data_IF_519899195017
#
_entry.id   IF_519899195017
#
_cell.length_a   1.000
_cell.length_b   1.000
_cell.length_c   1.000
_cell.angle_alpha   90.00
_cell.angle_beta   90.00
_cell.angle_gamma   90.00
#
_symmetry.space_group_name_H-M   'P 1'
#
loop_
_entity.id
_entity.type
_entity.pdbx_description
1 polymer ?
#
# COMPACT_ATOMS: atom_id res chain seq x y z
N UNK A 1 10.49 -20.67 -15.22
CA UNK A 1 9.58 -19.91 -14.71
C UNK A 1 9.83 -18.63 -14.56
N UNK A 2 11.36 -18.32 -14.63
CA UNK A 2 11.41 -16.91 -14.39
C UNK A 2 11.18 -15.89 -15.34
N UNK A 3 11.37 -16.10 -17.11
CA UNK A 3 10.40 -15.54 -18.06
C UNK A 3 8.95 -14.84 -18.08
N UNK A 4 7.99 -15.61 -17.42
CA UNK A 4 7.01 -15.18 -16.89
C UNK A 4 6.75 -14.10 -15.80
N UNK A 5 7.79 -14.64 -14.86
CA UNK A 5 7.83 -13.51 -13.47
C UNK A 5 7.91 -11.84 -14.10
N UNK A 6 9.40 -12.41 -15.19
CA UNK A 6 9.73 -11.07 -15.73
C UNK A 6 8.74 -9.99 -16.79
N UNK A 7 8.02 -11.16 -17.22
CA UNK A 7 6.70 -10.52 -17.88
C UNK A 7 5.96 -9.81 -17.43
N UNK A 8 5.49 -10.23 -16.21
CA UNK A 8 5.03 -9.60 -15.55
C UNK A 8 4.79 -8.19 -14.49
N UNK A 9 6.01 -8.31 -13.85
CA UNK A 9 6.93 -6.91 -13.57
C UNK A 9 6.75 -5.67 -14.22
N UNK A 10 7.21 -6.74 -15.80
CA UNK A 10 7.51 -5.49 -16.96
C UNK A 10 6.52 -4.65 -17.05
N UNK A 11 5.25 -5.85 -17.35
CA UNK A 11 3.69 -5.21 -17.73
C UNK A 11 3.09 -4.65 -16.25
N UNK A 12 3.51 -4.59 -15.09
CA UNK A 12 3.25 -3.81 -14.13
C UNK A 12 3.67 -2.59 -13.97
N UNK A 13 5.23 -2.43 -14.36
CA UNK A 13 5.27 -1.13 -14.75
C UNK A 13 5.11 -0.13 -15.71
N UNK A 14 5.05 -0.90 -17.01
CA UNK A 14 4.18 -0.48 -18.18
C UNK A 14 2.95 0.15 -17.79
N UNK A 15 2.11 -0.23 -16.62
CA UNK A 15 0.43 -0.23 -16.29
C UNK A 15 0.93 0.83 -15.31
N UNK A 16 1.77 0.54 -14.46
CA UNK A 16 1.92 1.94 -13.18
C UNK A 16 2.53 3.37 -14.21
N UNK A 17 2.67 3.11 -14.99
CA UNK A 17 3.13 4.60 -15.76
C UNK A 17 1.74 4.91 -16.56
N UNK A 18 1.20 4.15 -16.92
CA UNK A 18 -0.18 4.08 -17.51
C UNK A 18 -1.31 4.98 -16.05
N UNK A 19 -1.10 4.27 -15.26
CA UNK A 19 -1.92 4.90 -14.06
C UNK A 19 -1.64 6.30 -13.60
N UNK A 20 0.26 6.95 -13.59
CA UNK A 20 0.17 8.09 -13.38
C UNK A 20 -0.46 8.91 -14.55
N UNK A 21 -0.03 8.60 -15.91
CA UNK A 21 -0.58 9.01 -16.60
C UNK A 21 -2.36 9.51 -16.58
N UNK A 22 -3.04 9.03 -16.12
CA UNK A 22 -4.42 8.61 -15.69
C UNK A 22 -4.82 9.27 -14.47
N UNK A 23 -3.63 9.38 -13.31
CA UNK A 23 -3.92 10.21 -12.32
C UNK A 23 -3.85 11.89 -12.83
N UNK A 24 -2.89 12.06 -13.91
CA UNK A 24 -2.77 13.65 -14.37
C UNK A 24 -3.86 13.98 -15.45
N UNK A 25 -4.75 12.75 -16.09
CA UNK A 25 -5.22 13.34 -17.20
C UNK A 25 -6.98 13.20 -16.25
N UNK A 26 -7.03 12.91 -15.02
CA UNK A 26 -8.37 12.48 -14.41
C UNK A 26 -9.01 11.26 -14.94
N UNK A 27 -8.42 10.64 -15.04
CA UNK A 27 -9.20 9.63 -15.57
C UNK A 27 -10.14 8.63 -14.36
N UNK A 28 -10.66 8.71 -14.22
CA UNK A 28 -11.31 7.95 -12.75
C UNK A 28 -11.25 6.28 -12.92
N UNK A 29 -12.52 6.02 -13.73
CA UNK A 29 -12.42 4.76 -13.97
C UNK A 29 -11.12 3.58 -14.86
N UNK A 30 -10.30 4.37 -15.40
CA UNK A 30 -9.09 3.87 -15.56
C UNK A 30 -8.00 3.49 -14.32
N UNK A 31 -8.29 4.66 -13.41
CA UNK A 31 -7.59 4.93 -12.10
C UNK A 31 -8.29 3.26 -11.46
N UNK A 32 -9.44 2.94 -10.89
CA UNK A 32 -10.20 2.30 -10.69
C UNK A 32 -9.57 1.49 -10.67
N UNK A 33 -9.36 0.56 -12.01
CA UNK A 33 -9.26 -0.95 -12.69
C UNK A 33 -7.60 -0.98 -12.30
N UNK A 34 -7.35 0.40 -12.53
CA UNK A 34 -5.37 -0.35 -12.98
C UNK A 34 -4.80 -0.29 -11.65
N UNK A 35 -5.13 0.40 -10.90
CA UNK A 35 -4.29 0.20 -9.10
C UNK A 35 -4.63 -1.31 -8.77
N UNK A 36 -5.54 -1.94 -8.60
CA UNK A 36 -5.69 -3.14 -8.24
C UNK A 36 -5.56 -4.31 -8.84
N UNK A 37 -4.79 -4.11 -10.36
CA UNK A 37 -4.66 -4.93 -11.09
C UNK A 37 -3.22 -5.07 -11.19
N UNK A 38 -2.60 -3.52 -11.13
CA UNK A 38 -1.10 -3.65 -10.55
C UNK A 38 -0.49 -4.55 -9.48
N UNK A 39 -1.53 -4.26 -8.39
CA UNK A 39 -1.25 -4.97 -7.05
C UNK A 39 -1.33 -6.48 -7.46
N UNK A 40 -1.89 -6.63 -7.93
CA UNK A 40 -2.44 -8.25 -8.36
C UNK A 40 -1.29 -8.99 -9.02
N UNK A 41 -0.71 -8.06 -9.95
CA UNK A 41 0.25 -8.34 -10.72
C UNK A 41 1.50 -9.04 -10.66
N UNK A 42 1.62 -7.38 -9.36
CA UNK A 42 2.62 -7.64 -8.22
C UNK A 42 2.45 -8.92 -7.24
N UNK A 43 1.79 -9.23 -6.83
CA UNK A 43 1.58 -10.44 -5.90
C UNK A 43 1.15 -12.08 -6.67
N UNK A 44 0.70 -11.93 -7.93
CA UNK A 44 1.30 -12.92 -8.66
C UNK A 44 2.50 -14.13 -8.56
N UNK A 45 3.81 -13.74 -8.32
CA UNK A 45 4.83 -14.28 -8.18
C UNK A 45 4.36 -15.30 -6.70
N UNK A 46 3.94 -14.38 -5.66
CA UNK A 46 3.85 -14.81 -4.07
C UNK A 46 3.02 -15.79 -3.82
N UNK A 47 2.33 -16.16 -4.79
CA UNK A 47 1.49 -17.12 -4.83
C UNK A 47 2.11 -19.02 -4.11
N UNK A 48 2.86 -18.80 -4.15
CA UNK A 48 4.21 -19.98 -3.93
C UNK A 48 4.52 -19.95 -2.46
N UNK A 49 4.07 -21.44 -1.75
CA UNK A 49 5.22 -21.65 -0.66
C UNK A 49 6.63 -21.30 -0.57
N UNK A 50 7.02 -20.34 0.13
CA UNK A 50 6.76 -19.92 1.27
C UNK A 50 6.63 -18.72 1.61
N UNK A 51 5.28 -18.17 0.48
CA UNK A 51 5.59 -16.62 0.55
C UNK A 51 3.70 -16.32 0.69
N UNK A 52 3.01 -17.45 1.63
CA UNK A 52 1.64 -17.21 1.98
C UNK A 52 1.02 -15.95 2.65
N UNK A 53 1.98 -15.20 3.49
CA UNK A 53 1.38 -14.21 4.81
C UNK A 53 1.23 -13.28 3.77
N UNK A 54 2.72 -13.46 2.64
CA UNK A 54 2.75 -11.95 1.97
C UNK A 54 2.00 -11.30 0.78
N UNK A 55 1.22 -13.10 0.31
CA UNK A 55 0.22 -13.25 -0.79
C UNK A 55 -0.98 -12.21 0.03
N UNK A 56 -1.44 -13.29 1.21
CA UNK A 56 -2.24 -12.42 2.13
C UNK A 56 -2.22 -11.25 2.19
N UNK A 57 -1.13 -10.45 2.28
CA UNK A 57 -0.87 -9.18 2.53
C UNK A 57 -1.49 -8.30 1.76
N UNK A 58 -0.97 -8.72 0.32
CA UNK A 58 -1.05 -8.01 -1.33
C UNK A 58 -2.43 -8.07 -1.27
N UNK A 59 -3.36 -8.78 -1.08
CA UNK A 59 -4.74 -9.40 -1.19
C UNK A 59 -5.36 -8.34 -0.16
N UNK A 60 -5.07 -8.08 1.29
CA UNK A 60 -5.73 -7.30 2.14
C UNK A 60 -5.15 -5.52 1.76
N UNK A 61 -3.89 -5.28 1.06
CA UNK A 61 -3.54 -4.32 0.80
C UNK A 61 -4.07 -3.75 -0.34
N UNK A 62 -4.97 -4.48 -1.67
CA UNK A 62 -5.75 -4.49 -2.46
C UNK A 62 -6.87 -4.21 -2.16
N UNK A 63 -7.45 -4.99 -1.61
CA UNK A 63 -8.99 -4.74 -0.64
C UNK A 63 -8.60 -2.70 0.02
N UNK A 64 -7.76 -2.79 0.76
CA UNK A 64 -7.83 -1.50 1.39
C UNK A 64 -7.66 0.08 0.13
N UNK A 65 -6.48 0.06 -0.69
CA UNK A 65 -6.64 0.13 -2.31
C UNK A 65 -8.20 0.91 -2.42
N UNK A 66 -9.29 -0.78 -2.75
CA UNK A 66 -10.44 -0.58 -3.32
C UNK A 66 -11.36 0.33 -2.26
N UNK A 67 -11.17 0.03 -0.96
CA UNK A 67 -11.92 0.99 -0.32
C UNK A 67 -12.06 2.16 -0.13
N UNK A 68 -10.49 2.81 -0.25
CA UNK A 68 -10.04 3.78 -0.25
C UNK A 68 -10.45 5.09 -1.36
N UNK A 69 -10.08 4.10 -2.81
CA UNK A 69 -10.77 4.71 -3.77
C UNK A 69 -12.38 5.00 -3.96
N UNK A 70 -13.33 4.57 -3.21
CA UNK A 70 -14.33 5.11 -3.51
C UNK A 70 -14.32 6.45 -2.46
N UNK A 71 -15.34 7.40 -2.77
CA UNK A 71 -15.50 8.47 -2.69
C UNK A 71 -16.29 8.81 -1.86
N UNK A 72 -16.41 7.79 -0.81
CA UNK A 72 -17.38 7.60 0.51
C UNK A 72 -16.44 8.25 1.60
N UNK A 73 -16.55 9.01 2.51
CA UNK A 73 -15.71 9.33 3.55
C UNK A 73 -15.97 7.87 4.66
N UNK A 74 -16.71 7.27 4.91
CA UNK A 74 -17.01 5.76 6.15
C UNK A 74 -15.68 4.91 5.17
N UNK A 75 -15.30 5.15 3.94
CA UNK A 75 -14.68 3.76 3.20
C UNK A 75 -12.96 4.01 3.85
N UNK A 76 -13.05 5.07 4.71
CA UNK A 76 -11.49 5.37 4.56
C UNK A 76 -11.17 4.51 5.96
N UNK A 77 -11.65 4.28 6.48
CA UNK A 77 -11.98 3.24 8.10
C UNK A 77 -11.03 2.08 7.56
N UNK A 78 -12.03 1.30 6.93
CA UNK A 78 -12.37 0.17 6.13
C UNK A 78 -10.98 -0.10 5.81
N UNK A 79 -10.64 1.13 4.56
CA UNK A 79 -9.26 0.91 4.09
C UNK A 79 -8.45 1.19 4.66
N UNK A 80 -8.44 1.83 5.97
CA UNK A 80 -6.98 1.58 6.88
C UNK A 80 -6.73 0.90 7.32
N UNK A 81 -7.96 0.01 7.96
CA UNK A 81 -8.22 -1.67 8.91
C UNK A 81 -6.94 -2.79 7.70
N UNK A 82 -7.92 -2.61 6.80
CA UNK A 82 -7.35 -3.87 5.74
C UNK A 82 -5.70 -3.57 5.68
N UNK A 83 -5.26 -2.21 5.52
CA UNK A 83 -3.82 -2.27 5.54
C UNK A 83 -3.38 -2.17 6.59
N UNK A 84 -3.55 -2.13 7.88
CA UNK A 84 -3.33 -2.75 9.02
C UNK A 84 -3.18 -4.51 9.12
N UNK A 85 -4.21 -4.87 8.60
CA UNK A 85 -3.56 -6.47 8.74
C UNK A 85 -3.06 -6.71 7.73
N UNK A 86 -2.69 -5.73 6.30
CA UNK A 86 -1.66 -6.45 5.42
C UNK A 86 -0.36 -6.07 6.29
N UNK A 87 0.47 -4.82 6.83
CA UNK A 87 1.46 -4.63 7.76
C UNK A 87 1.57 -6.02 8.73
N UNK A 88 0.97 -6.67 9.70
CA UNK A 88 1.24 -7.40 10.11
C UNK A 88 1.54 -8.92 9.76
N UNK A 89 0.60 -8.98 8.33
CA UNK A 89 1.10 -10.30 7.73
C UNK A 89 2.21 -10.04 7.04
N UNK A 90 2.73 -9.06 6.81
CA UNK A 90 4.01 -8.37 6.38
C UNK A 90 4.95 -8.65 7.57
N UNK A 91 4.99 -7.89 8.82
CA UNK A 91 5.90 -8.53 9.94
C UNK A 91 6.05 -9.69 9.95
N UNK A 92 5.14 -10.36 9.59
CA UNK A 92 5.13 -12.39 10.17
C UNK A 92 5.78 -12.99 9.15
N UNK A 93 5.75 -12.43 8.16
CA UNK A 93 6.28 -12.49 6.89
C UNK A 93 7.99 -12.42 6.91
N UNK A 94 8.13 -11.54 6.97
CA UNK A 94 9.88 -10.32 6.30
C UNK A 94 10.50 -11.17 7.62
N UNK A 95 10.35 -11.62 8.81
CA UNK A 95 11.11 -11.68 9.93
C UNK A 95 12.78 -10.84 9.97
N UNK A 96 12.74 -9.34 9.93
CA UNK A 96 13.95 -9.33 9.91
C UNK A 96 14.95 -9.00 11.19
N UNK A 97 15.71 -8.75 11.16
CA UNK A 97 16.31 -8.23 12.18
C UNK A 97 16.48 -6.31 12.11
N UNK A 98 16.60 -5.17 12.99
CA UNK A 98 16.31 -3.91 12.26
C UNK A 98 17.80 -4.05 11.62
N UNK A 99 18.23 -4.02 10.20
CA UNK A 99 19.09 -3.50 9.63
C UNK A 99 18.99 -2.04 9.35
N UNK A 100 20.04 -1.33 9.58
CA UNK A 100 19.76 0.80 9.61
C UNK A 100 20.17 0.53 7.67
N UNK A 101 20.08 0.40 7.01
CA UNK A 101 20.69 0.23 5.66
C UNK A 101 20.76 1.91 5.11
N UNK A 102 21.83 2.98 4.97
CA UNK A 102 21.63 3.78 4.20
C UNK A 102 20.91 3.85 3.06
N UNK A 103 20.09 2.99 1.99
CA UNK A 103 18.85 2.72 1.31
C UNK A 103 17.44 3.12 2.03
N UNK A 104 17.48 2.74 3.18
CA UNK A 104 16.43 3.79 4.21
C UNK A 104 16.38 4.71 4.20
N UNK A 105 17.21 5.78 4.36
CA UNK A 105 17.47 7.28 4.65
C UNK A 105 16.28 8.31 4.01
N UNK A 106 16.47 7.74 2.30
CA UNK A 106 15.84 8.72 1.28
C UNK A 106 14.23 8.40 1.69
N UNK A 107 13.57 6.90 1.73
CA UNK A 107 12.53 6.65 2.28
C UNK A 107 11.82 7.05 3.67
N UNK A 108 12.65 7.24 4.73
CA UNK A 108 12.32 7.78 5.99
C UNK A 108 11.91 9.33 5.88
N UNK A 109 12.74 10.02 5.25
CA UNK A 109 12.66 11.80 4.90
C UNK A 109 11.64 11.88 4.07
N UNK A 110 11.39 10.93 3.27
CA UNK A 110 10.11 11.15 2.25
C UNK A 110 8.44 10.97 3.14
N UNK A 111 8.83 9.64 3.96
CA UNK A 111 7.93 8.69 4.87
C UNK A 111 7.39 10.50 5.76
N UNK A 112 8.15 10.67 6.46
CA UNK A 112 8.30 11.93 7.60
C UNK A 112 7.71 13.04 6.89
N UNK A 113 8.06 13.48 5.27
CA UNK A 113 7.57 14.68 4.34
C UNK A 113 5.79 14.71 4.67
N UNK A 114 5.50 13.17 3.69
CA UNK A 114 4.41 13.20 3.42
C UNK A 114 3.53 13.16 4.89
N UNK A 115 3.85 12.47 5.96
CA UNK A 115 3.17 12.20 7.46
C UNK A 115 2.78 14.38 7.39
N UNK A 116 4.15 15.37 7.86
CA UNK A 116 3.49 16.44 7.82
C UNK A 116 2.51 16.80 6.78
N UNK A 117 2.81 16.62 5.74
CA UNK A 117 1.73 16.94 4.95
C UNK A 117 0.49 16.82 5.09
N UNK A 118 0.27 15.53 5.52
CA UNK A 118 -1.05 14.92 5.91
C UNK A 118 -2.02 15.60 7.10
N UNK A 119 -0.89 15.67 7.93
CA UNK A 119 -1.85 16.82 9.37
C UNK A 119 -2.70 17.17 9.51
N UNK A 120 -3.09 18.30 8.34
CA UNK A 120 -3.32 19.90 8.39
C UNK A 120 -5.23 19.04 7.84
N UNK A 121 -4.96 17.93 7.12
CA UNK A 121 -6.11 17.63 6.47
C UNK A 121 -7.05 16.44 7.73
N UNK A 122 -5.97 15.75 8.33
CA UNK A 122 -6.50 14.79 9.57
C UNK A 122 -6.94 15.39 10.70
N UNK A 123 -6.58 16.89 10.84
CA UNK A 123 -7.13 17.13 12.25
C UNK A 123 -8.29 18.13 11.68
N UNK A 124 -8.72 18.19 10.59
CA UNK A 124 -10.21 18.77 10.62
C UNK A 124 -11.29 17.71 10.11
N UNK A 125 -10.65 15.99 10.19
CA UNK A 125 -11.55 15.25 10.26
C UNK A 125 -12.18 14.75 11.75
N UNK A 126 -13.25 13.84 12.06
CA UNK A 126 -13.69 13.68 13.00
C UNK A 126 -12.48 12.79 13.98
N UNK A 127 -12.76 12.48 15.15
CA UNK A 127 -11.79 11.98 15.79
C UNK A 127 -11.65 10.50 15.95
N UNK A 128 -12.60 9.70 15.33
CA UNK A 128 -12.37 8.26 14.93
C UNK A 128 -10.97 8.16 13.84
N UNK A 129 -11.01 8.83 12.78
CA UNK A 129 -10.39 9.12 11.85
C UNK A 129 -8.67 9.62 12.02
N UNK A 130 -8.56 10.61 12.91
CA UNK A 130 -7.87 10.83 13.72
C UNK A 130 -6.86 9.68 14.83
N UNK A 131 -8.09 8.84 15.30
CA UNK A 131 -7.51 7.69 16.08
C UNK A 131 -7.15 6.65 15.48
N UNK A 132 -7.83 6.25 14.60
CA UNK A 132 -7.31 5.49 12.96
C UNK A 132 -5.96 5.82 12.59
N UNK A 133 -5.64 6.62 12.01
CA UNK A 133 -4.62 6.95 11.37
C UNK A 133 -3.14 7.32 12.62
N UNK A 134 -3.61 7.54 14.18
CA UNK A 134 -2.16 7.46 14.80
C UNK A 134 -2.15 6.21 15.13
N UNK A 135 -2.72 5.29 15.04
CA UNK A 135 -2.90 3.61 15.38
C UNK A 135 -2.27 3.16 13.99
N UNK A 136 -2.37 3.61 12.89
CA UNK A 136 -1.77 3.07 11.87
C UNK A 136 -0.43 3.71 11.55
N UNK A 137 -0.18 4.69 12.03
CA UNK A 137 1.20 5.56 11.84
C UNK A 137 1.95 4.77 12.62
N UNK A 138 1.56 4.29 14.02
CA UNK A 138 2.48 3.96 15.41
C UNK A 138 2.85 2.31 14.74
N UNK A 139 1.77 1.59 14.02
CA UNK A 139 1.96 0.50 13.97
C UNK A 139 2.99 0.05 12.52
N UNK A 140 3.18 1.20 11.56
CA UNK A 140 3.80 1.21 10.54
C UNK A 140 5.47 1.14 11.07
N UNK A 141 5.10 2.59 12.28
CA UNK A 141 7.00 2.83 12.46
C UNK A 141 7.80 1.34 13.23
N UNK A 142 6.27 0.38 14.03
CA UNK A 142 6.86 -0.83 14.69
C UNK A 142 7.39 -1.88 13.83
N UNK A 143 6.91 -1.75 12.60
CA UNK A 143 7.50 -2.94 11.65
C UNK A 143 9.05 -2.44 11.06
N UNK A 144 9.35 -1.08 10.95
CA UNK A 144 10.66 -1.05 10.61
C UNK A 144 11.82 -1.29 11.44
#
# INVERSE_FOLDING_TARGET
MTRKLQTAHILAAILACLYLVAIVGNWYRIKYVLKPVITLLIAYPTFQKPYLYISLGLIFSTIGDVFLMFPREDMFIPGLLSFLVAHILYTVSFKAPLRLSWTAIPLTIFSGIMLYKLQPGVAREDVAVQLGVAVYVIAITTMA
#
